data_IF_067173823139
#
_entry.id   IF_067173823139
#
_cell.length_a   1.000
_cell.length_b   1.000
_cell.length_c   1.000
_cell.angle_alpha   90.00
_cell.angle_beta   90.00
_cell.angle_gamma   90.00
#
_symmetry.space_group_name_H-M   'P 1'
#
loop_
_entity.id
_entity.type
_entity.pdbx_description
1 polymer ?
#
# COMPACT_ATOMS: atom_id res chain seq x y z
N UNK A 1 -7.72 -8.24 0.16
CA UNK A 1 -9.08 -8.70 0.14
C UNK A 1 -9.17 -8.54 -1.85
N UNK A 2 -10.41 -9.37 -2.02
CA UNK A 2 -10.98 -9.62 -3.30
C UNK A 2 -12.44 -9.72 -3.84
N UNK A 3 -12.68 -8.88 -4.32
CA UNK A 3 -14.04 -9.61 -4.53
C UNK A 3 -14.42 -11.05 -5.68
N UNK A 4 -15.28 -11.79 -5.70
CA UNK A 4 -15.35 -13.41 -5.93
C UNK A 4 -17.25 -13.28 -7.00
N UNK A 5 -17.33 -13.73 -7.96
CA UNK A 5 -18.71 -14.01 -8.41
C UNK A 5 -18.48 -15.66 -8.66
N UNK A 6 -19.75 -15.86 -7.69
CA UNK A 6 -20.54 -16.70 -8.06
C UNK A 6 -21.41 -17.18 -9.44
N UNK A 7 -21.20 -18.49 -9.56
CA UNK A 7 -22.17 -19.11 -10.98
C UNK A 7 -23.42 -19.19 -10.41
N UNK A 8 -23.25 -19.91 -8.60
CA UNK A 8 -24.56 -20.01 -8.21
C UNK A 8 -24.34 -19.94 -6.54
N UNK A 9 -25.46 -19.57 -6.13
CA UNK A 9 -26.04 -19.01 -5.04
C UNK A 9 -25.54 -19.63 -4.03
N UNK A 10 -24.73 -19.35 -2.87
CA UNK A 10 -24.02 -20.14 -1.92
C UNK A 10 -23.69 -19.15 -0.35
N UNK A 11 -23.84 -19.43 0.60
CA UNK A 11 -23.87 -18.94 1.71
C UNK A 11 -22.46 -18.27 2.19
N UNK A 12 -21.78 -16.81 2.39
CA UNK A 12 -20.91 -16.61 2.69
C UNK A 12 -19.64 -17.88 3.63
N UNK A 13 -20.35 -18.23 4.79
CA UNK A 13 -19.54 -19.45 5.51
C UNK A 13 -19.58 -20.74 5.17
N UNK A 14 -20.16 -20.94 3.98
CA UNK A 14 -19.60 -22.46 3.24
C UNK A 14 -18.84 -22.31 2.17
N UNK A 15 -18.88 -20.29 1.27
CA UNK A 15 -17.78 -20.68 0.75
C UNK A 15 -16.54 -20.32 1.29
N UNK A 16 -16.47 -19.83 2.25
CA UNK A 16 -14.84 -19.32 3.41
C UNK A 16 -14.72 -20.91 3.48
N UNK A 17 -15.46 -21.87 3.88
CA UNK A 17 -15.29 -22.67 4.08
C UNK A 17 -14.53 -23.77 3.28
N UNK A 18 -14.82 -23.54 2.05
CA UNK A 18 -14.33 -24.17 0.71
C UNK A 18 -13.24 -23.41 0.46
N UNK A 19 -13.28 -22.34 0.14
CA UNK A 19 -12.07 -22.02 -0.01
C UNK A 19 -10.54 -21.69 0.98
N UNK A 20 -11.04 -21.93 2.14
CA UNK A 20 -9.61 -22.39 3.08
C UNK A 20 -9.66 -23.70 2.78
N UNK A 21 -9.92 -24.15 2.81
CA UNK A 21 -9.31 -26.27 2.66
C UNK A 21 -8.64 -26.51 1.04
N UNK A 22 -8.57 -25.08 -0.08
CA UNK A 22 -8.06 -25.07 -0.71
C UNK A 22 -6.82 -24.26 -0.96
N UNK A 23 -7.01 -23.40 0.00
CA UNK A 23 -5.75 -22.42 0.36
C UNK A 23 -4.48 -23.08 0.63
N UNK A 24 -3.23 -22.30 -0.60
CA UNK A 24 -1.73 -23.04 0.38
C UNK A 24 -1.54 -22.16 1.64
N UNK A 25 -0.61 -23.11 2.21
CA UNK A 25 0.17 -23.04 3.62
C UNK A 25 0.45 -21.60 4.03
N UNK A 26 -0.33 -20.73 5.28
CA UNK A 26 0.29 -19.40 5.14
C UNK A 26 -0.71 -18.21 4.80
N UNK A 27 -2.03 -19.35 4.55
CA UNK A 27 -2.60 -18.01 3.65
C UNK A 27 -4.22 -18.27 4.29
N UNK A 28 -4.68 -17.08 5.29
CA UNK A 28 -5.82 -17.09 5.72
C UNK A 28 -6.87 -16.22 5.25
N UNK A 29 -7.89 -16.34 5.51
CA UNK A 29 -9.49 -15.94 5.03
C UNK A 29 -10.23 -15.61 6.38
N UNK A 30 -9.56 -14.29 6.42
CA UNK A 30 -10.43 -13.97 7.71
C UNK A 30 -12.35 -13.85 7.91
N UNK A 31 -12.37 -12.89 6.55
CA UNK A 31 -13.97 -12.60 6.27
C UNK A 31 -14.53 -13.01 5.15
N UNK A 32 -15.67 -13.40 4.88
CA UNK A 32 -16.23 -13.42 4.08
C UNK A 32 -17.89 -13.00 3.81
N UNK A 33 -18.10 -11.67 2.93
CA UNK A 33 -19.66 -11.52 2.92
C UNK A 33 -20.28 -11.23 2.01
N UNK A 34 -21.20 -10.90 1.88
CA UNK A 34 -21.99 -10.97 0.62
C UNK A 34 -22.46 -9.49 0.47
N UNK A 35 -21.48 -9.20 -1.09
CA UNK A 35 -22.22 -7.36 -1.66
C UNK A 35 -23.24 -7.54 -2.70
N UNK A 36 -24.42 -6.61 -2.75
CA UNK A 36 -25.34 -6.77 -4.23
C UNK A 36 -24.10 -6.86 -4.90
N UNK A 37 -24.75 -7.18 -6.42
CA UNK A 37 -24.53 -7.29 -7.97
C UNK A 37 -24.04 -6.03 -8.01
N UNK A 38 -24.90 -4.91 -7.72
CA UNK A 38 -24.84 -3.24 -8.34
C UNK A 38 -23.74 -2.72 -7.39
N UNK A 39 -22.62 -2.86 -6.69
CA UNK A 39 -22.22 -2.36 -5.63
C UNK A 39 -20.71 -2.17 -6.40
N UNK A 40 -19.77 -0.91 -6.53
CA UNK A 40 -18.60 -1.12 -7.08
C UNK A 40 -17.81 -1.96 -6.45
N UNK A 41 -17.21 -2.57 -7.59
CA UNK A 41 -15.74 -3.40 -7.53
C UNK A 41 -14.98 -2.80 -5.95
N UNK A 42 -14.46 -3.33 -5.29
CA UNK A 42 -13.26 -3.23 -4.85
C UNK A 42 -11.95 -2.34 -5.10
N UNK A 43 -11.82 -2.68 -6.62
CA UNK A 43 -10.47 -1.84 -7.45
C UNK A 43 -11.34 -0.59 -7.24
N UNK A 44 -12.66 -0.47 -7.78
CA UNK A 44 -13.29 0.65 -7.84
C UNK A 44 -13.16 2.20 -6.57
N UNK A 45 -13.21 1.25 -5.24
CA UNK A 45 -13.52 2.09 -4.48
C UNK A 45 -12.60 2.17 -3.33
N UNK A 46 -11.33 1.45 -3.75
CA UNK A 46 -9.91 1.63 -3.22
C UNK A 46 -9.55 3.22 -3.65
N UNK A 47 -9.36 3.93 -2.39
CA UNK A 47 -8.85 5.24 -2.48
C UNK A 47 -6.97 5.60 -1.55
N UNK A 48 -6.89 4.61 -0.52
CA UNK A 48 -6.10 4.90 0.09
C UNK A 48 -5.04 3.66 0.46
N UNK A 49 -3.80 3.43 0.33
CA UNK A 49 -3.00 2.22 1.24
C UNK A 49 -2.23 2.31 2.23
N UNK A 50 -2.19 1.53 3.27
CA UNK A 50 -0.94 2.35 4.31
C UNK A 50 -0.23 1.27 4.43
N UNK A 51 1.10 1.89 4.63
CA UNK A 51 1.90 0.51 4.88
C UNK A 51 2.93 1.08 6.00
N UNK A 52 3.40 0.42 6.72
CA UNK A 52 4.96 0.73 7.65
C UNK A 52 6.23 -0.22 7.00
N UNK A 53 7.20 0.96 7.41
CA UNK A 53 8.74 0.32 6.92
C UNK A 53 9.45 0.75 8.05
N UNK A 54 10.07 -0.75 7.92
CA UNK A 54 11.25 -1.04 8.76
C UNK A 54 12.75 -0.64 8.05
N UNK A 55 13.56 -0.22 8.94
CA UNK A 55 15.20 -0.24 8.60
C UNK A 55 15.68 -1.48 9.15
N UNK A 56 16.06 -2.76 8.81
CA UNK A 56 16.83 -3.89 9.29
C UNK A 56 18.01 -3.42 9.51
N UNK A 57 19.06 -2.50 9.13
CA UNK A 57 20.27 -2.18 9.57
C UNK A 57 20.31 -0.79 10.57
N UNK A 58 19.14 -0.83 10.53
CA UNK A 58 19.06 0.58 11.07
C UNK A 58 19.21 2.12 10.44
N UNK A 59 18.08 3.06 11.08
CA UNK A 59 18.48 4.37 10.69
C UNK A 59 18.87 5.62 12.14
N UNK A 60 19.50 6.40 10.87
CA UNK A 60 19.16 8.16 12.63
C UNK A 60 17.40 8.39 12.27
N UNK A 61 16.80 8.35 13.31
CA UNK A 61 15.60 8.88 13.52
C UNK A 61 15.24 10.18 12.76
N UNK A 62 16.79 11.12 13.22
CA UNK A 62 16.65 12.52 13.33
C UNK A 62 16.32 12.65 12.06
N UNK A 63 17.82 12.52 11.35
CA UNK A 63 18.17 12.35 9.80
C UNK A 63 16.37 12.10 9.30
N UNK A 64 16.37 11.02 9.91
CA UNK A 64 14.40 10.53 8.69
C UNK A 64 13.73 11.53 9.41
N UNK A 65 13.46 11.91 10.14
CA UNK A 65 12.31 12.75 10.26
C UNK A 65 12.69 14.12 9.87
N UNK A 66 14.14 14.96 9.07
CA UNK A 66 14.15 16.14 8.76
C UNK A 66 14.13 15.64 7.15
N UNK A 67 14.45 14.76 6.78
CA UNK A 67 14.25 14.20 5.70
C UNK A 67 12.73 14.04 5.04
N UNK A 68 11.99 13.66 5.84
CA UNK A 68 10.49 13.77 5.84
C UNK A 68 10.03 14.70 6.04
N UNK A 69 10.29 15.64 6.62
CA UNK A 69 10.13 17.41 6.71
C UNK A 69 10.42 17.99 5.26
N UNK A 70 11.27 18.00 5.17
CA UNK A 70 11.98 18.35 3.88
C UNK A 70 10.89 17.66 2.49
N UNK A 71 10.85 16.07 2.37
CA UNK A 71 9.65 16.03 1.18
C UNK A 71 8.69 16.10 0.98
N UNK A 72 7.64 16.71 2.44
CA UNK A 72 6.80 17.15 2.53
C UNK A 72 6.47 18.76 2.41
N UNK A 73 7.54 18.91 2.24
CA UNK A 73 7.57 20.84 2.29
C UNK A 73 7.81 21.13 1.10
N UNK A 74 8.03 19.77 0.01
CA UNK A 74 8.34 19.71 -1.63
C UNK A 74 6.80 20.23 -2.26
N UNK A 75 7.19 20.88 -3.16
CA UNK A 75 5.46 21.66 -3.90
C UNK A 75 5.59 20.68 -5.01
N UNK A 76 6.32 20.06 -5.23
CA UNK A 76 6.77 19.09 -6.97
C UNK A 76 7.27 18.17 -6.04
N UNK A 77 7.63 16.63 -6.54
CA UNK A 77 8.65 15.62 -6.48
C UNK A 77 8.40 14.60 -7.58
N UNK A 78 8.58 15.39 -8.83
CA UNK A 78 8.96 14.64 -10.22
C UNK A 78 9.42 12.95 -9.91
N UNK A 79 9.06 12.07 -10.48
CA UNK A 79 9.37 10.62 -10.42
C UNK A 79 9.11 10.06 -11.86
N UNK A 80 10.22 9.36 -12.56
CA UNK A 80 9.67 8.35 -13.60
C UNK A 80 9.89 6.95 -13.43
N UNK A 81 8.66 6.54 -13.57
CA UNK A 81 7.92 5.11 -13.68
C UNK A 81 7.81 4.45 -14.94
N UNK A 82 9.21 3.22 -15.01
CA UNK A 82 8.84 2.40 -16.40
C UNK A 82 8.05 1.32 -16.17
N UNK A 83 7.18 1.32 -16.90
CA UNK A 83 5.88 -0.01 -17.18
C UNK A 83 6.49 -1.23 -18.46
N UNK A 84 6.30 -2.18 -17.69
CA UNK A 84 6.87 -3.49 -18.49
C UNK A 84 6.68 -3.59 -19.69
N UNK A 85 5.53 -3.13 -19.95
CA UNK A 85 5.43 -2.83 -21.43
C UNK A 85 5.41 -1.14 -22.70
N UNK A 86 6.18 -0.36 -21.81
CA UNK A 86 6.73 0.95 -22.21
C UNK A 86 8.02 0.89 -22.55
N UNK A 87 8.09 1.39 -23.64
CA UNK A 87 9.69 1.54 -24.33
C UNK A 87 10.04 3.03 -23.32
N UNK A 88 9.50 3.91 -22.85
CA UNK A 88 9.29 4.79 -22.57
C UNK A 88 8.96 5.14 -21.00
N UNK A 89 9.61 5.49 -20.34
CA UNK A 89 9.13 5.78 -18.87
C UNK A 89 8.30 6.94 -18.61
N UNK A 90 7.61 7.08 -18.02
CA UNK A 90 6.63 7.94 -17.19
C UNK A 90 6.52 8.82 -16.44
N UNK A 91 6.69 10.37 -16.54
CA UNK A 91 6.97 10.76 -15.22
C UNK A 91 5.82 11.40 -14.63
N UNK A 92 5.91 11.47 -13.69
CA UNK A 92 4.92 11.54 -12.72
C UNK A 92 4.99 12.33 -11.11
N UNK A 93 4.17 13.29 -10.78
CA UNK A 93 4.67 13.70 -9.62
C UNK A 93 3.84 12.88 -8.32
N UNK A 94 5.22 12.74 -7.71
CA UNK A 94 4.60 12.10 -6.26
C UNK A 94 3.87 12.64 -4.88
N UNK A 95 4.29 13.84 -5.37
CA UNK A 95 4.26 15.02 -4.10
C UNK A 95 2.17 14.49 -3.60
N UNK A 96 1.40 14.91 -4.85
CA UNK A 96 -0.11 14.96 -4.15
C UNK A 96 -0.55 13.50 -4.30
N UNK A 97 0.53 12.76 -4.58
CA UNK A 97 -0.01 10.89 -4.06
C UNK A 97 0.57 10.62 -2.22
N UNK A 98 0.70 11.26 -1.91
CA UNK A 98 1.63 10.97 -0.21
C UNK A 98 0.29 11.90 0.73
N UNK A 99 -0.33 11.43 0.90
CA UNK A 99 -1.63 11.46 1.84
C UNK A 99 -0.83 12.09 3.24
N UNK A 100 0.03 11.16 3.84
CA UNK A 100 1.09 11.26 4.97
C UNK A 100 1.88 10.42 4.93
N UNK A 101 3.10 10.95 5.36
CA UNK A 101 4.51 10.54 5.79
C UNK A 101 4.65 10.78 7.26
N UNK A 102 5.04 9.63 8.21
CA UNK A 102 5.01 9.79 9.64
C UNK A 102 6.24 9.02 10.00
N UNK A 103 7.12 9.66 10.91
CA UNK A 103 8.42 8.76 11.37
C UNK A 103 7.61 8.67 12.63
N UNK A 104 7.42 7.10 13.32
CA UNK A 104 7.17 6.58 14.14
C UNK A 104 7.91 5.45 14.83
N UNK A 105 8.02 5.55 16.10
CA UNK A 105 9.03 4.08 16.55
C UNK A 105 8.07 2.95 16.88
N UNK A 106 8.47 1.71 16.51
CA UNK A 106 7.90 0.55 16.56
C UNK A 106 8.16 0.18 18.35
N UNK A 107 7.85 -0.95 18.21
CA UNK A 107 7.65 -1.56 19.87
C UNK A 107 8.86 -1.86 20.64
N UNK A 108 10.21 -1.95 19.55
CA UNK A 108 11.55 -1.71 20.32
C UNK A 108 12.18 -0.43 20.48
N UNK A 109 11.60 0.56 19.96
CA UNK A 109 11.79 2.10 20.02
C UNK A 109 12.58 2.07 19.32
N UNK A 110 12.78 1.40 17.62
CA UNK A 110 13.31 1.82 16.60
C UNK A 110 12.33 2.75 15.61
N UNK A 111 12.98 3.76 14.87
CA UNK A 111 12.30 4.54 13.93
C UNK A 111 11.73 3.26 12.90
N UNK A 112 10.59 3.88 12.60
CA UNK A 112 9.89 3.22 11.22
C UNK A 112 9.34 4.64 10.48
N UNK A 113 9.27 4.30 9.12
CA UNK A 113 8.06 5.20 8.23
C UNK A 113 6.93 4.33 8.78
N UNK A 114 5.52 5.52 8.72
CA UNK A 114 4.26 5.08 8.43
C UNK A 114 4.18 5.97 7.04
N UNK A 115 3.55 4.98 6.20
CA UNK A 115 3.49 5.96 4.90
C UNK A 115 1.36 5.55 4.61
N UNK A 116 1.39 7.22 4.44
CA UNK A 116 -0.94 7.14 3.57
C UNK A 116 -0.40 7.03 2.20
N UNK A 117 -1.11 6.71 1.27
CA UNK A 117 -0.66 6.48 0.06
C UNK A 117 -1.78 6.53 -1.29
N UNK A 118 -2.07 7.29 -1.84
CA UNK A 118 -3.00 7.10 -2.80
C UNK A 118 -3.04 6.34 -3.59
N UNK A 119 -3.81 5.12 -3.78
CA UNK A 119 -4.02 4.08 -4.64
C UNK A 119 -5.98 3.35 -5.07
N UNK A 120 -5.89 3.97 -6.22
CA UNK A 120 -7.00 4.04 -7.10
C UNK A 120 -7.08 3.50 -8.15
N UNK A 121 -7.63 3.42 -8.90
CA UNK A 121 -7.55 2.95 -10.00
C UNK A 121 -7.45 3.43 -11.00
N UNK A 122 -6.94 4.65 -10.89
CA UNK A 122 -6.19 5.82 -11.92
C UNK A 122 -5.19 5.72 -11.08
N UNK A 123 -4.43 6.13 -9.94
CA UNK A 123 -3.43 6.75 -9.86
C UNK A 123 -3.02 6.03 -8.36
N UNK A 124 -1.58 6.24 -8.70
CA UNK A 124 -0.59 5.00 -7.42
C UNK A 124 0.12 5.22 -7.45
N UNK A 125 0.25 5.48 -5.47
CA UNK A 125 1.90 6.44 -5.35
C UNK A 125 2.55 4.28 -4.57
N UNK A 126 3.79 4.20 -4.63
CA UNK A 126 4.30 2.88 -4.38
C UNK A 126 5.13 3.32 -2.99
N UNK A 127 5.84 2.53 -2.07
CA UNK A 127 6.30 2.66 -1.19
C UNK A 127 7.64 3.38 -1.90
N UNK A 128 8.09 2.02 -2.35
CA UNK A 128 9.58 2.07 -3.15
C UNK A 128 9.65 3.27 -4.08
N UNK A 129 8.64 4.20 -4.46
CA UNK A 129 8.52 5.83 -5.19
C UNK A 129 9.53 6.33 -3.81
N UNK A 130 8.48 6.32 -2.47
CA UNK A 130 8.97 7.17 -1.60
C UNK A 130 10.06 7.12 -0.75
N UNK A 131 10.34 5.89 -0.63
CA UNK A 131 11.85 5.38 -0.04
C UNK A 131 12.79 6.07 -1.18
N UNK A 132 12.92 5.66 -2.30
CA UNK A 132 13.96 6.48 -3.48
C UNK A 132 13.75 8.21 -3.65
N UNK A 133 12.53 8.52 -3.28
CA UNK A 133 12.55 10.07 -2.77
C UNK A 133 13.47 9.96 -1.75
N UNK A 134 13.37 9.50 -0.52
CA UNK A 134 14.14 9.98 0.93
C UNK A 134 15.77 9.11 0.48
N UNK A 135 15.88 8.94 -0.62
CA UNK A 135 17.72 8.61 -0.86
C UNK A 135 17.40 6.82 -0.18
N UNK A 136 16.59 6.29 -0.05
CA UNK A 136 16.72 4.98 0.17
C UNK A 136 16.70 3.53 -0.35
N UNK A 137 17.41 2.61 -0.63
CA UNK A 137 17.45 1.33 -1.80
C UNK A 137 15.87 0.57 -0.82
N UNK A 138 14.83 0.74 -1.14
CA UNK A 138 13.68 -0.13 -1.52
C UNK A 138 14.13 -1.42 -0.82
N UNK A 139 15.03 -2.22 -1.43
CA UNK A 139 15.44 -3.84 -1.23
C UNK A 139 15.96 -3.74 0.38
N UNK A 140 16.60 -2.73 0.66
CA UNK A 140 17.45 -2.62 1.64
C UNK A 140 16.44 -2.47 2.83
N UNK A 141 14.81 -2.31 3.26
CA UNK A 141 13.60 -2.12 3.59
C UNK A 141 13.03 -2.95 3.96
N UNK A 142 12.45 -3.15 4.88
CA UNK A 142 11.08 -4.17 5.19
C UNK A 142 9.59 -3.21 5.03
N UNK A 143 8.83 -3.72 4.22
CA UNK A 143 7.49 -2.69 3.51
C UNK A 143 6.30 -3.87 4.03
N UNK A 144 5.50 -2.89 4.69
CA UNK A 144 4.24 -4.27 5.48
C UNK A 144 3.38 -3.09 4.76
N UNK A 145 2.37 -3.85 4.06
CA UNK A 145 0.97 -3.00 3.82
C UNK A 145 -0.10 -3.43 5.00
N UNK A 146 -0.33 -2.40 6.13
CA UNK A 146 -0.97 -2.73 6.99
C UNK A 146 -3.02 -2.07 7.02
N UNK A 147 -3.37 -1.42 5.98
CA UNK A 147 -4.52 -1.49 5.66
C UNK A 147 -4.91 -0.77 4.42
N UNK A 148 -5.58 -1.37 3.71
CA UNK A 148 -6.23 -0.50 2.40
C UNK A 148 -7.67 0.11 3.11
N UNK A 149 -7.63 1.22 2.43
CA UNK A 149 -8.87 1.77 2.50
C UNK A 149 -9.80 2.30 1.23
N UNK A 150 -10.92 1.90 1.89
CA UNK A 150 -12.01 2.17 0.49
C UNK A 150 -12.68 3.73 0.57
N UNK A 151 -12.97 3.93 -0.54
CA UNK A 151 -14.08 5.42 -0.39
C UNK A 151 -15.36 5.41 -0.10
N UNK A 152 -16.02 6.13 0.38
CA UNK A 152 -17.78 5.89 1.01
C UNK A 152 -18.27 5.77 0.00
#
# INVERSE_FOLDING_TARGET
VADVWLTEAMAPEVFGARLMARMAPGIVISDVAQVPLVAPSLQQQLAESVYEVGFPDGVDGEGLRRSVAELLAAGSLMRERRRPKDSRPQTFDLRPLLLDVAVEEDEDGAPRLRLRLVQSATQTARPDDVLAALGFDPLATRVRRVALRFAD
#
